data_IF_245499772365
#
_entry.id   IF_245499772365
#
_cell.length_a   1.000
_cell.length_b   1.000
_cell.length_c   1.000
_cell.angle_alpha   90.00
_cell.angle_beta   90.00
_cell.angle_gamma   90.00
#
_symmetry.space_group_name_H-M   'P 1'
#
loop_
_entity.id
_entity.type
_entity.pdbx_description
1 polymer ?
#
# COMPACT_ATOMS: atom_id res chain seq x y z
N UNK A 1 -20.18 60.89 -45.07
CA UNK A 1 -20.48 59.29 -44.09
C UNK A 1 -19.58 58.28 -43.46
N UNK A 2 -19.22 58.12 -42.59
CA UNK A 2 -18.51 57.95 -41.77
C UNK A 2 -18.70 56.21 -41.52
N UNK A 3 -17.20 55.29 -42.66
CA UNK A 3 -17.45 53.83 -42.15
C UNK A 3 -16.63 53.52 -40.95
N UNK A 4 -16.91 52.79 -39.57
CA UNK A 4 -16.49 52.70 -39.00
C UNK A 4 -15.34 51.34 -38.82
N UNK A 5 -14.03 51.48 -38.72
CA UNK A 5 -12.99 50.07 -38.84
C UNK A 5 -13.62 49.33 -37.54
N UNK A 6 -14.29 47.94 -37.60
CA UNK A 6 -14.38 47.40 -36.52
C UNK A 6 -13.15 46.49 -36.32
N UNK A 7 -12.46 46.98 -35.13
CA UNK A 7 -11.22 46.54 -34.50
C UNK A 7 -10.93 45.00 -33.80
N UNK A 8 -10.93 44.44 -34.14
CA UNK A 8 -11.38 42.39 -32.99
C UNK A 8 -10.19 42.73 -31.98
N UNK A 9 -10.86 43.42 -30.60
CA UNK A 9 -10.38 42.91 -29.94
C UNK A 9 -10.29 41.47 -29.41
N UNK A 10 -9.70 40.59 -29.56
CA UNK A 10 -9.26 39.11 -28.99
C UNK A 10 -8.44 39.19 -27.55
N UNK A 11 -9.46 39.40 -26.23
CA UNK A 11 -9.48 39.62 -25.34
C UNK A 11 -8.58 37.83 -24.70
N UNK A 12 -7.10 37.59 -25.09
CA UNK A 12 -6.81 36.63 -24.46
C UNK A 12 -6.68 36.55 -22.95
N UNK A 13 -7.84 36.27 -22.45
CA UNK A 13 -7.68 35.68 -20.93
C UNK A 13 -6.73 34.92 -20.61
N UNK A 14 -5.56 35.33 -20.25
CA UNK A 14 -4.33 34.78 -19.34
C UNK A 14 -5.37 34.57 -17.89
N UNK A 15 -6.20 33.16 -17.94
CA UNK A 15 -6.16 32.46 -16.67
C UNK A 15 -4.89 32.43 -15.90
N UNK A 16 -4.34 33.26 -15.04
CA UNK A 16 -3.16 32.85 -14.07
C UNK A 16 -3.13 32.20 -13.23
N UNK A 17 -3.76 31.17 -13.74
CA UNK A 17 -3.41 29.57 -12.55
C UNK A 17 -2.32 29.76 -11.76
N UNK A 18 -2.52 29.86 -10.80
CA UNK A 18 -0.80 29.85 -9.85
C UNK A 18 -1.06 28.71 -9.63
N UNK A 19 0.08 28.08 -10.47
CA UNK A 19 0.50 26.77 -10.50
C UNK A 19 1.59 26.59 -8.96
N UNK A 20 0.62 26.19 -8.34
CA UNK A 20 1.11 26.31 -6.86
C UNK A 20 2.26 24.86 -7.08
N UNK A 21 3.81 25.35 -6.93
CA UNK A 21 4.88 24.91 -6.92
C UNK A 21 5.03 23.12 -6.34
N UNK A 22 5.09 22.36 -6.84
CA UNK A 22 5.21 20.90 -6.31
C UNK A 22 5.72 21.14 -4.83
N UNK A 23 4.91 20.71 -4.36
CA UNK A 23 5.17 20.69 -2.28
C UNK A 23 6.32 19.50 -2.34
N UNK A 24 7.31 20.19 -1.95
CA UNK A 24 8.50 18.97 -1.47
C UNK A 24 7.76 18.33 -0.21
N UNK A 25 8.03 16.92 -0.62
CA UNK A 25 7.76 15.91 0.52
C UNK A 25 9.26 14.67 0.64
N UNK A 26 9.74 15.22 1.52
CA UNK A 26 10.95 14.53 2.42
C UNK A 26 10.63 13.20 2.58
N UNK A 27 9.66 12.55 2.59
CA UNK A 27 9.93 11.30 2.50
C UNK A 27 8.91 10.87 1.04
N UNK A 28 9.27 11.17 0.14
CA UNK A 28 9.04 10.60 -0.98
C UNK A 28 9.37 9.22 -1.31
N UNK A 29 10.84 9.36 -1.15
CA UNK A 29 11.41 8.40 -1.30
C UNK A 29 11.45 6.68 -0.51
N UNK A 30 10.48 7.24 0.38
CA UNK A 30 10.49 5.78 1.61
C UNK A 30 9.04 5.49 1.12
N UNK A 31 8.37 6.53 0.63
CA UNK A 31 6.63 6.08 0.02
C UNK A 31 6.89 5.11 -0.92
N UNK A 32 7.88 5.60 -1.88
CA UNK A 32 8.07 4.73 -3.25
C UNK A 32 8.71 3.47 -3.19
N UNK A 33 9.69 3.54 -2.27
CA UNK A 33 10.18 2.33 -1.59
C UNK A 33 9.25 1.01 -1.12
N UNK A 34 8.24 1.98 -0.17
CA UNK A 34 7.03 0.75 0.65
C UNK A 34 6.06 0.13 -0.31
N UNK A 35 5.91 1.12 -1.47
CA UNK A 35 4.97 0.86 -2.71
C UNK A 35 5.89 -0.13 -3.85
N UNK A 36 7.13 0.14 -3.88
CA UNK A 36 7.80 -0.95 -4.81
C UNK A 36 7.87 -2.15 -3.97
N UNK A 37 8.02 -2.00 -2.87
CA UNK A 37 8.22 -3.64 -1.78
C UNK A 37 6.73 -4.50 -2.44
N UNK A 38 5.77 -3.60 -1.91
CA UNK A 38 4.32 -4.24 -2.18
C UNK A 38 3.86 -4.83 -3.48
N UNK A 39 4.58 -4.03 -4.69
CA UNK A 39 4.40 -4.25 -5.97
C UNK A 39 5.26 -5.31 -6.54
N UNK A 40 6.35 -5.89 -5.93
CA UNK A 40 7.20 -6.79 -5.47
C UNK A 40 6.35 -8.03 -4.82
N UNK A 41 5.90 -8.03 -3.99
CA UNK A 41 4.80 -9.02 -3.39
C UNK A 41 3.85 -9.35 -4.48
N UNK A 42 3.39 -8.33 -5.08
CA UNK A 42 2.00 -8.71 -6.24
C UNK A 42 2.58 -9.46 -7.23
N UNK A 43 3.59 -9.58 -8.02
CA UNK A 43 4.80 -10.14 -8.71
C UNK A 43 5.02 -11.87 -8.31
N UNK A 44 5.51 -11.40 -7.07
CA UNK A 44 5.81 -12.86 -6.79
C UNK A 44 4.42 -14.00 -6.50
N UNK A 45 4.16 -13.40 -5.95
CA UNK A 45 2.32 -13.90 -5.75
C UNK A 45 1.53 -14.65 -7.06
N UNK A 46 1.79 -13.65 -7.98
CA UNK A 46 1.54 -14.13 -9.12
C UNK A 46 2.12 -15.09 -9.84
N UNK A 47 3.72 -15.56 -9.90
CA UNK A 47 4.37 -16.40 -10.09
C UNK A 47 4.47 -17.30 -9.48
N UNK A 48 4.01 -17.51 -7.97
CA UNK A 48 3.43 -18.25 -7.15
C UNK A 48 2.07 -19.41 -7.93
N UNK A 49 1.00 -18.66 -7.97
CA UNK A 49 0.17 -19.06 -8.50
C UNK A 49 0.24 -20.12 -9.74
N UNK A 50 1.08 -19.05 -10.28
CA UNK A 50 1.21 -19.66 -12.04
C UNK A 50 1.94 -20.99 -12.21
N UNK A 51 2.54 -21.17 -10.57
CA UNK A 51 3.58 -22.66 -10.73
C UNK A 51 2.31 -23.47 -10.22
N UNK A 52 1.37 -22.88 -10.05
CA UNK A 52 0.03 -24.27 -9.88
C UNK A 52 -0.56 -25.04 -8.51
N UNK A 53 0.04 -23.63 -7.54
CA UNK A 53 -0.29 -23.77 -6.44
C UNK A 53 -1.54 -22.91 -5.91
N UNK A 54 -2.29 -23.39 -4.95
CA UNK A 54 -3.60 -22.62 -4.86
C UNK A 54 -3.65 -21.24 -4.26
N UNK A 55 -5.07 -20.46 -4.03
CA UNK A 55 -4.79 -19.42 -3.31
C UNK A 55 -4.73 -19.85 -1.63
N UNK A 56 -5.89 -20.70 -1.30
CA UNK A 56 -5.67 -21.69 0.21
C UNK A 56 -4.26 -21.35 0.21
N UNK A 57 -2.95 -22.83 -0.69
CA UNK A 57 -2.00 -22.38 0.15
C UNK A 57 -1.02 -21.23 0.01
N UNK A 58 -1.10 -20.28 -1.01
CA UNK A 58 -0.96 -19.03 -0.94
C UNK A 58 -1.26 -18.20 0.51
N UNK A 59 -2.30 -18.32 1.15
CA UNK A 59 -2.75 -17.44 2.06
C UNK A 59 -2.36 -18.23 3.28
N UNK A 60 -2.42 -20.19 3.11
CA UNK A 60 -1.64 -20.59 4.65
C UNK A 60 -0.19 -20.07 4.75
N UNK A 61 0.35 -20.32 3.84
CA UNK A 61 2.17 -20.02 3.30
C UNK A 61 2.22 -18.30 4.38
N UNK A 62 1.57 -17.31 3.47
CA UNK A 62 1.13 -16.00 4.21
C UNK A 62 1.42 -16.01 5.55
N UNK A 63 0.19 -16.52 6.32
CA UNK A 63 -0.09 -16.79 7.87
C UNK A 63 1.41 -16.77 8.04
N UNK A 64 1.90 -18.28 7.75
CA UNK A 64 3.29 -18.67 8.52
C UNK A 64 3.99 -17.42 8.40
N UNK A 65 4.35 -16.55 7.28
CA UNK A 65 5.36 -15.55 6.64
C UNK A 65 5.00 -14.52 8.00
N UNK A 66 3.66 -14.33 8.11
CA UNK A 66 3.43 -12.79 9.37
C UNK A 66 3.60 -13.59 10.50
N UNK A 67 3.55 -14.90 10.38
CA UNK A 67 3.53 -14.88 12.36
C UNK A 67 4.82 -15.20 12.74
N UNK A 68 6.10 -15.73 11.84
CA UNK A 68 7.14 -15.49 12.02
C UNK A 68 7.83 -14.11 12.44
N UNK A 69 7.30 -12.96 12.11
CA UNK A 69 7.58 -11.58 12.05
C UNK A 69 7.12 -11.07 13.41
N UNK A 70 6.44 -11.66 14.25
CA UNK A 70 5.69 -10.98 15.28
C UNK A 70 6.88 -11.77 16.37
N UNK A 71 7.06 -11.00 17.42
CA UNK A 71 7.84 -11.34 18.95
C UNK A 71 7.06 -12.46 19.29
N UNK A 72 5.70 -13.43 19.23
CA UNK A 72 5.30 -14.43 19.87
C UNK A 72 4.62 -15.22 18.40
N UNK A 73 5.38 -15.64 17.65
CA UNK A 73 4.80 -16.52 16.38
C UNK A 73 3.16 -17.45 17.02
N UNK A 74 3.40 -17.61 17.57
CA UNK A 74 2.19 -18.50 18.33
C UNK A 74 1.17 -18.16 18.58
N UNK A 75 1.20 -16.57 19.13
CA UNK A 75 0.30 -15.88 19.81
C UNK A 75 -0.59 -15.38 18.44
N UNK A 76 -0.04 -15.56 17.22
CA UNK A 76 -0.69 -14.86 16.12
C UNK A 76 -2.43 -15.33 16.01
N UNK A 77 -2.99 -14.00 15.65
CA UNK A 77 -4.86 -13.62 15.78
C UNK A 77 -4.85 -12.92 14.48
N UNK A 78 -5.51 -13.36 13.53
CA UNK A 78 -5.87 -13.04 12.19
C UNK A 78 -7.01 -12.52 12.11
N UNK A 79 -7.58 -11.60 11.04
CA UNK A 79 -8.66 -11.46 11.07
C UNK A 79 -8.45 -10.47 9.22
N UNK A 80 -9.75 -10.54 8.48
CA UNK A 80 -9.99 -10.03 7.44
C UNK A 80 -9.25 -10.55 6.20
N UNK A 81 -8.09 -11.54 6.08
CA UNK A 81 -7.24 -12.00 5.42
C UNK A 81 -7.88 -12.60 4.24
N UNK A 82 -6.95 -11.67 3.53
CA UNK A 82 -7.79 -12.17 1.72
C UNK A 82 -6.68 -12.34 0.69
N UNK A 83 -6.90 -12.43 -0.32
CA UNK A 83 -6.24 -12.57 -1.88
C UNK A 83 -6.60 -11.43 -2.33
N UNK A 84 -5.66 -9.97 -2.90
CA UNK A 84 -6.18 -8.46 -3.31
C UNK A 84 -5.21 -8.01 -4.50
N UNK A 85 -5.99 -8.11 -5.68
CA UNK A 85 -5.69 -7.73 -6.70
C UNK A 85 -4.76 -6.09 -6.63
N UNK A 86 -3.31 -6.47 -7.03
CA UNK A 86 -2.70 -4.98 -7.05
C UNK A 86 -1.75 -5.29 -7.98
N UNK A 87 -1.79 -4.37 -8.95
CA UNK A 87 -0.27 -3.83 -10.00
C UNK A 87 -0.94 -5.18 -11.25
N UNK A 88 0.41 -5.97 -11.28
CA UNK A 88 0.16 -7.01 -12.55
C UNK A 88 -0.17 -8.33 -11.67
N UNK A 89 -0.55 -8.35 -10.44
CA UNK A 89 -0.46 -9.66 -9.68
C UNK A 89 -1.49 -9.50 -8.75
N UNK A 90 -0.89 -10.50 -7.13
CA UNK A 90 -2.14 -9.86 -5.98
C UNK A 90 -1.36 -10.02 -4.58
N UNK A 91 -1.62 -9.59 -4.29
CA UNK A 91 -1.18 -9.23 -2.48
C UNK A 91 -1.93 -10.26 -1.60
N UNK A 92 -1.62 -10.93 -0.65
CA UNK A 92 -2.60 -11.49 0.79
C UNK A 92 -2.52 -10.18 1.66
N UNK A 93 -3.34 -9.89 2.11
CA UNK A 93 -3.65 -8.35 2.47
C UNK A 93 -4.05 -9.33 3.88
N UNK A 94 -4.07 -8.56 5.04
CA UNK A 94 -4.80 -8.54 6.33
C UNK A 94 -4.70 -7.74 7.46
N UNK A 95 -5.30 -8.71 8.94
CA UNK A 95 -4.53 -7.57 9.41
C UNK A 95 -4.18 -8.84 10.82
N UNK A 96 -2.73 -8.55 11.28
CA UNK A 96 -2.51 -10.20 12.65
C UNK A 96 -2.53 -8.93 13.89
N UNK A 97 -2.81 -9.63 14.83
CA UNK A 97 -2.30 -9.36 16.05
C UNK A 97 -1.58 -10.55 16.95
N UNK A 98 -0.88 -10.19 18.12
CA UNK A 98 0.09 -10.95 18.35
C UNK A 98 0.28 -10.35 19.84
N UNK A 99 1.30 -11.09 20.63
CA UNK A 99 1.86 -10.77 21.92
C UNK A 99 3.12 -9.89 21.94
N UNK A 100 3.26 -8.66 22.76
CA UNK A 100 4.46 -8.08 22.98
C UNK A 100 5.14 -8.69 23.41
N UNK A 101 6.84 -8.37 24.04
CA UNK A 101 7.23 -8.98 25.12
C UNK A 101 6.78 -8.83 26.89
N UNK A 102 6.11 -8.49 27.23
CA UNK A 102 4.92 -8.42 28.21
C UNK A 102 3.95 -9.31 28.51
N UNK A 103 3.43 -9.88 27.01
CA UNK A 103 2.40 -11.01 27.02
C UNK A 103 1.38 -10.28 26.74
N UNK A 104 1.40 -9.06 26.87
CA UNK A 104 -0.08 -8.43 26.01
C UNK A 104 0.32 -8.39 24.56
N UNK A 105 -1.57 -8.27 23.82
CA UNK A 105 -2.09 -8.01 23.01
C UNK A 105 -2.12 -6.39 22.56
N UNK A 106 -1.50 -5.94 21.70
CA UNK A 106 -1.89 -4.18 21.30
C UNK A 106 -2.15 -4.24 20.30
N UNK A 107 -2.97 -4.65 19.95
CA UNK A 107 -4.45 -4.45 18.43
C UNK A 107 -3.62 -5.13 17.47
N UNK A 108 -4.34 -4.90 16.43
CA UNK A 108 -4.93 -5.77 14.89
C UNK A 108 -3.77 -4.79 14.38
N UNK A 109 -3.01 -5.42 13.44
CA UNK A 109 -1.88 -4.32 12.56
C UNK A 109 -2.53 -5.08 10.75
N UNK A 110 -2.41 -3.93 10.29
CA UNK A 110 -2.28 -4.44 8.60
C UNK A 110 -0.85 -5.02 8.10
N UNK A 111 -1.38 -6.39 7.45
CA UNK A 111 -0.18 -7.06 6.71
C UNK A 111 -0.38 -6.89 5.00
N UNK A 112 0.62 -7.17 4.76
CA UNK A 112 1.33 -7.21 3.10
C UNK A 112 1.70 -8.02 3.08
N UNK A 113 1.87 -9.70 2.55
CA UNK A 113 2.23 -10.92 2.19
C UNK A 113 2.47 -11.48 0.88
N UNK A 114 3.46 -12.17 1.14
CA UNK A 114 3.50 -13.28 -0.14
C UNK A 114 3.63 -14.87 0.85
N UNK A 115 3.63 -16.04 -0.02
CA UNK A 115 4.09 -17.37 -0.03
C UNK A 115 5.16 -17.23 1.46
N UNK A 116 6.31 -16.74 1.28
CA UNK A 116 7.59 -16.53 2.13
C UNK A 116 7.94 -15.07 2.99
N UNK A 117 7.01 -14.01 2.86
CA UNK A 117 7.69 -13.11 3.36
C UNK A 117 6.66 -11.90 3.57
N UNK A 118 6.51 -11.00 5.20
CA UNK A 118 5.29 -10.31 5.15
C UNK A 118 5.80 -8.99 5.76
N UNK A 119 5.38 -7.92 5.65
CA UNK A 119 5.36 -6.40 6.23
C UNK A 119 4.11 -6.52 6.70
N UNK A 120 4.68 -5.51 8.38
CA UNK A 120 3.16 -5.78 8.85
C UNK A 120 3.76 -4.60 9.48
N UNK A 121 1.86 -3.19 9.03
CA UNK A 121 2.30 -2.27 9.96
C UNK A 121 2.69 -1.62 10.93
N UNK A 122 3.60 -1.51 10.63
CA UNK A 122 4.62 -0.58 11.96
C UNK A 122 3.83 1.12 12.45
N UNK A 123 2.89 1.67 11.65
CA UNK A 123 3.34 2.75 12.24
C UNK A 123 2.07 2.90 13.64
N UNK A 124 2.44 3.59 14.84
CA UNK A 124 1.98 4.18 15.91
C UNK A 124 0.98 5.22 15.16
N UNK A 125 -0.09 4.75 15.65
CA UNK A 125 -1.44 5.27 15.89
C UNK A 125 -1.68 7.33 14.97
N UNK A 126 -1.40 7.68 14.24
CA UNK A 126 -2.24 8.31 13.49
C UNK A 126 -1.43 8.99 12.24
N UNK A 127 -0.68 8.62 11.64
CA UNK A 127 -0.38 8.73 10.18
C UNK A 127 0.25 7.36 9.39
N UNK A 128 -0.52 7.66 8.64
CA UNK A 128 0.81 6.41 7.09
C UNK A 128 2.23 6.78 7.58
N UNK A 129 2.64 6.15 7.87
CA UNK A 129 4.35 6.10 7.68
C UNK A 129 4.55 5.93 6.29
N UNK A 130 5.48 6.98 5.40
CA UNK A 130 5.70 6.81 4.49
C UNK A 130 6.35 5.00 4.19
N UNK A 131 6.96 4.23 5.15
CA UNK A 131 7.05 3.12 5.45
C UNK A 131 6.35 2.19 4.80
N UNK A 132 4.99 2.36 5.64
CA UNK A 132 3.89 1.81 5.60
C UNK A 132 2.81 1.84 4.10
N UNK A 133 3.41 2.87 2.88
CA UNK A 133 2.63 3.23 2.17
C UNK A 133 1.76 2.24 0.99
N UNK A 134 2.78 1.40 1.05
CA UNK A 134 2.69 0.17 -0.03
C UNK A 134 1.50 -0.57 0.76
N UNK A 135 1.58 -0.87 1.76
CA UNK A 135 0.47 -1.87 2.41
C UNK A 135 -0.86 -1.49 2.65
N UNK A 136 -1.09 0.51 2.65
CA UNK A 136 -2.42 1.12 2.61
C UNK A 136 -2.50 1.41 1.67
N UNK A 137 -2.09 1.47 0.62
CA UNK A 137 -1.96 1.29 -0.98
C UNK A 137 -2.87 -0.10 -1.63
N UNK A 138 -2.33 -1.32 -1.34
CA UNK A 138 -2.57 -2.00 -1.25
C UNK A 138 -3.78 -3.51 -1.06
N UNK A 139 -3.74 -2.54 0.51
CA UNK A 139 -4.40 -3.36 1.23
C UNK A 139 -5.43 -2.59 1.96
N UNK A 140 -5.92 -1.36 1.58
CA UNK A 140 -6.84 -0.42 1.72
C UNK A 140 -8.37 -1.38 0.61
N UNK A 141 -9.19 -1.93 1.68
CA UNK A 141 -10.73 -2.68 1.07
C UNK A 141 -11.48 -3.02 2.14
#
# INVERSE_FOLDING_TARGET
MRGITVTTSLIAALVAGCVSAPQYDPYLHERQISIKIVSGYASFNRDYLYSGHSEEDLIASAKTAVSNGLKDPQSAQFRNVRLVAYQEGAVVCGEVNGKNSYGGFTGFKRFAATSEAALIDQTSSNQADARSLGIYEACSG
#
